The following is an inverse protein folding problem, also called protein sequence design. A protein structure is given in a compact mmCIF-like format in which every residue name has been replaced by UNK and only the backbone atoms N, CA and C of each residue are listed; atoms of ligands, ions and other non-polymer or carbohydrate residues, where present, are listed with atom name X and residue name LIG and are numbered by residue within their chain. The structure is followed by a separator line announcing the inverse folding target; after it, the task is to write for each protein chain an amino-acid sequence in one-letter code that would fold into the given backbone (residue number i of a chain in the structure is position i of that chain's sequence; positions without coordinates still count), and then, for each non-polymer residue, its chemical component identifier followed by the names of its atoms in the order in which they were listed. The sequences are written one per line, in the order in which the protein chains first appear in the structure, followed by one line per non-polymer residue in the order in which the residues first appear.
data_IF_901421708686
#
_entry.id   IF_901421708686
#
_cell.length_a   1.000
_cell.length_b   1.000
_cell.length_c   1.000
_cell.angle_alpha   90.00
_cell.angle_beta   90.00
_cell.angle_gamma   90.00
#
_symmetry.space_group_name_H-M   'P 1'
#
loop_
_entity.id
_entity.type
_entity.pdbx_description
1 polymer ?
#
# COMPACT_ATOMS: atom_id res chain seq x y z
N UNK A 1 -1.41 22.39 24.32
CA UNK A 1 -1.80 21.48 23.98
C UNK A 1 -1.22 20.48 23.48
N UNK A 2 -0.59 18.86 23.60
CA UNK A 2 0.30 18.33 23.69
C UNK A 2 -0.12 17.59 22.33
N UNK A 3 0.55 17.16 21.28
CA UNK A 3 0.17 16.74 19.57
C UNK A 3 -0.49 15.64 19.88
N UNK A 4 0.04 14.65 20.86
CA UNK A 4 -0.13 12.97 21.32
C UNK A 4 -1.55 13.12 21.70
N UNK A 5 -2.74 13.94 22.41
CA UNK A 5 -3.62 13.94 22.09
C UNK A 5 -4.72 13.71 21.36
N UNK A 6 -4.41 14.32 20.09
CA UNK A 6 -5.13 14.06 19.08
C UNK A 6 -4.72 13.22 18.02
N UNK A 7 -3.66 12.52 18.35
CA UNK A 7 -3.89 11.14 17.62
C UNK A 7 -4.21 9.87 17.70
N UNK A 8 -4.65 9.99 19.31
CA UNK A 8 -5.06 8.98 20.16
C UNK A 8 -6.40 9.10 19.51
N UNK A 9 -7.01 9.80 19.53
CA UNK A 9 -8.61 10.37 19.05
C UNK A 9 -8.88 9.86 17.67
N UNK A 10 -7.96 9.12 17.01
CA UNK A 10 -8.53 8.90 15.73
C UNK A 10 -8.94 7.25 15.78
N UNK A 11 -10.09 7.63 14.69
CA UNK A 11 -11.37 6.32 14.86
C UNK A 11 -10.71 5.38 14.54
N UNK A 12 -10.63 4.13 15.06
CA UNK A 12 -10.22 2.65 14.09
C UNK A 12 -11.25 2.38 12.66
N UNK A 13 -9.98 2.09 11.98
CA UNK A 13 -10.86 1.80 10.23
C UNK A 13 -10.65 0.37 10.37
N UNK A 14 -11.90 -0.05 9.87
CA UNK A 14 -11.77 -1.84 9.11
C UNK A 14 -11.22 -2.03 7.77
N UNK A 15 -10.86 -2.65 7.26
CA UNK A 15 -10.32 -3.23 5.88
C UNK A 15 -11.71 -2.52 5.03
N UNK A 16 -12.87 -2.94 5.49
CA UNK A 16 -13.58 -2.77 4.40
C UNK A 16 -14.12 -1.19 4.23
N UNK A 17 -14.09 -0.41 5.28
CA UNK A 17 -14.16 0.99 5.42
C UNK A 17 -13.29 2.28 4.85
N UNK A 18 -11.87 1.47 4.79
CA UNK A 18 -10.47 1.93 4.11
C UNK A 18 -10.87 1.93 2.37
N UNK A 19 -11.23 0.53 2.14
CA UNK A 19 -11.84 0.25 0.73
C UNK A 19 -12.66 1.10 0.63
N UNK A 20 -14.24 1.26 0.86
CA UNK A 20 -14.96 2.06 0.42
C UNK A 20 -14.88 3.46 0.61
N UNK A 21 -14.67 4.02 1.41
CA UNK A 21 -13.60 5.40 1.65
C UNK A 21 -12.98 5.54 0.60
N UNK A 22 -11.63 5.25 0.12
CA UNK A 22 -10.58 5.12 -0.94
C UNK A 22 -11.87 5.34 -2.24
N UNK A 23 -12.66 4.15 -2.66
CA UNK A 23 -13.31 4.08 -3.91
C UNK A 23 -14.43 5.18 -3.91
N UNK A 24 -14.84 5.80 -2.91
CA UNK A 24 -15.51 7.22 -2.82
C UNK A 24 -14.85 8.25 -3.16
N UNK A 25 -13.62 8.64 -2.85
CA UNK A 25 -12.86 9.53 -3.38
C UNK A 25 -12.41 9.39 -4.24
N UNK A 26 -11.71 8.12 -5.34
CA UNK A 26 -11.34 7.98 -6.64
C UNK A 26 -12.58 7.88 -7.48
N UNK A 27 -13.96 7.92 -6.93
CA UNK A 27 -15.19 8.31 -7.88
C UNK A 27 -15.12 9.73 -8.45
N UNK A 28 -15.00 10.35 -6.93
CA UNK A 28 -15.36 11.64 -6.92
C UNK A 28 -14.28 12.47 -7.86
N UNK A 29 -12.91 12.20 -7.93
CA UNK A 29 -11.96 12.48 -8.82
C UNK A 29 -12.03 12.18 -9.89
N UNK A 30 -11.97 10.54 -10.18
CA UNK A 30 -12.67 9.99 -12.06
C UNK A 30 -13.53 11.43 -11.77
N UNK A 31 -15.08 12.27 -11.86
CA UNK A 31 -16.01 12.72 -12.14
C UNK A 31 -14.97 13.73 -12.61
N UNK A 32 -14.57 14.52 -11.50
CA UNK A 32 -13.69 15.68 -11.72
C UNK A 32 -12.71 15.48 -13.01
N UNK A 33 -11.92 14.50 -13.14
CA UNK A 33 -10.76 14.79 -14.23
C UNK A 33 -12.15 14.45 -15.87
N UNK A 34 -12.99 13.63 -15.58
CA UNK A 34 -13.86 13.57 -16.53
C UNK A 34 -14.47 15.39 -17.55
N UNK A 35 -14.92 15.73 -16.09
CA UNK A 35 -15.49 16.98 -16.70
C UNK A 35 -14.32 17.85 -17.03
N UNK A 36 -13.38 17.99 -16.33
CA UNK A 36 -12.16 18.58 -17.04
C UNK A 36 -11.30 18.71 -18.16
N UNK A 37 -11.60 17.02 -18.46
CA UNK A 37 -11.25 16.95 -19.91
C UNK A 37 -11.90 17.37 -21.38
N UNK A 38 -13.36 17.73 -21.53
CA UNK A 38 -14.22 18.85 -21.92
C UNK A 38 -14.78 17.63 -23.14
N UNK A 39 -15.49 18.00 -23.73
CA UNK A 39 -16.10 17.55 -24.92
C UNK A 39 -15.41 17.91 -26.51
N UNK A 40 -14.87 17.38 -27.26
CA UNK A 40 -14.33 16.12 -26.80
C UNK A 40 -13.06 15.96 -25.78
N UNK A 41 -13.14 14.77 -25.03
CA UNK A 41 -11.84 14.58 -24.16
C UNK A 41 -10.77 14.59 -24.37
N UNK A 42 -9.85 15.80 -23.80
CA UNK A 42 -8.67 16.00 -24.57
C UNK A 42 -7.73 16.26 -22.71
N UNK A 43 -6.61 15.24 -22.62
CA UNK A 43 -5.95 15.65 -21.30
C UNK A 43 -5.33 16.69 -21.02
N UNK A 44 -5.19 17.26 -22.16
CA UNK A 44 -4.94 19.36 -21.68
C UNK A 44 -5.37 20.14 -21.21
N UNK A 45 -6.45 19.52 -21.50
CA UNK A 45 -7.49 20.82 -21.08
C UNK A 45 -7.34 20.06 -19.11
N UNK A 46 -7.13 19.21 -19.03
CA UNK A 46 -6.68 19.02 -17.35
C UNK A 46 -5.30 20.02 -16.65
N UNK A 47 -6.62 20.96 -15.94
CA UNK A 47 -5.38 21.64 -15.38
C UNK A 47 -4.38 20.99 -14.39
N UNK A 48 -3.12 21.89 -14.04
CA UNK A 48 -2.25 21.07 -13.54
C UNK A 48 -2.46 21.73 -11.36
N UNK A 49 -3.25 22.62 -11.71
CA UNK A 49 -4.04 22.89 -10.24
C UNK A 49 -5.07 21.49 -10.18
N UNK A 50 -5.39 20.87 -10.67
CA UNK A 50 -6.62 19.64 -10.52
C UNK A 50 -5.83 18.44 -10.09
N UNK A 51 -4.79 18.13 -10.58
CA UNK A 51 -3.98 16.90 -10.37
C UNK A 51 -3.43 17.23 -9.19
N UNK A 52 -2.73 18.73 -8.94
CA UNK A 52 -2.28 19.25 -7.20
C UNK A 52 -3.29 18.55 -6.67
N UNK A 53 -4.81 19.29 -6.71
CA UNK A 53 -5.86 19.28 -5.87
C UNK A 53 -5.91 17.30 -5.41
N UNK A 54 -6.57 16.24 -6.76
CA UNK A 54 -6.26 14.97 -6.34
C UNK A 54 -5.17 14.58 -5.35
N UNK A 55 -4.20 14.85 -5.81
CA UNK A 55 -2.96 14.32 -4.46
C UNK A 55 -3.23 14.71 -3.46
N UNK A 56 -3.47 15.86 -3.12
CA UNK A 56 -2.96 16.31 -1.87
C UNK A 56 -4.48 16.08 -0.88
N UNK A 57 -5.33 15.61 -1.75
CA UNK A 57 -6.93 14.66 -1.16
C UNK A 57 -6.80 13.58 -1.00
N UNK A 58 -5.66 12.84 -1.77
CA UNK A 58 -5.32 11.63 -1.47
C UNK A 58 -4.65 11.08 -0.58
N UNK A 59 -3.51 11.91 -0.65
CA UNK A 59 -2.48 12.13 0.36
C UNK A 59 -3.14 12.05 1.74
N UNK A 60 -4.51 13.04 2.09
CA UNK A 60 -4.76 13.35 3.25
C UNK A 60 -5.58 11.97 4.19
N UNK A 61 -6.37 11.78 3.16
CA UNK A 61 -7.53 10.67 2.98
C UNK A 61 -6.41 9.23 3.87
N UNK A 62 -5.71 9.37 2.77
CA UNK A 62 -4.58 7.52 2.47
C UNK A 62 -4.02 7.86 4.03
N UNK A 63 -3.25 9.43 5.10
CA UNK A 63 -2.92 9.03 5.96
C UNK A 63 -3.51 8.78 7.44
N UNK A 64 -5.15 9.38 7.26
CA UNK A 64 -5.89 9.59 8.31
C UNK A 64 -6.58 7.66 8.15
N UNK A 65 -6.50 7.31 7.05
CA UNK A 65 -7.17 5.62 6.99
C UNK A 65 -5.84 4.89 7.39
N UNK A 66 -4.30 5.42 6.83
CA UNK A 66 -2.89 4.09 7.70
C UNK A 66 -3.22 4.41 9.36
N UNK A 67 -3.26 5.33 9.69
CA UNK A 67 -3.64 5.96 11.22
C UNK A 67 -4.70 4.99 11.77
N UNK A 68 -5.97 4.80 11.21
CA UNK A 68 -6.98 4.36 11.42
C UNK A 68 -6.59 2.53 11.74
N UNK A 69 -5.68 2.20 10.36
CA UNK A 69 -5.31 1.03 10.84
C UNK A 69 -3.99 0.37 11.33
N UNK A 70 -3.35 1.44 11.78
CA UNK A 70 -1.86 1.29 12.70
C UNK A 70 -1.96 1.57 13.91
N UNK A 71 -2.49 2.21 14.25
CA UNK A 71 -2.95 2.66 15.51
C UNK A 71 -3.38 1.58 17.00
N UNK A 72 -4.40 0.38 16.06
CA UNK A 72 -5.15 -0.60 16.92
C UNK A 72 -4.21 -1.46 16.91
N UNK A 73 -3.97 -1.91 15.69
CA UNK A 73 -2.72 -2.75 15.40
C UNK A 73 -1.47 -2.40 16.66
N UNK A 74 -1.11 -1.14 17.12
CA UNK A 74 -0.01 -0.56 17.53
C UNK A 74 -0.47 -0.92 19.41
N UNK A 75 -1.66 -0.80 19.79
CA UNK A 75 -2.21 -0.66 20.90
C UNK A 75 -2.18 -2.74 20.84
N UNK A 76 -2.85 -3.54 19.86
CA UNK A 76 -2.88 -4.72 20.07
C UNK A 76 -1.32 -5.43 20.41
N UNK A 77 -0.23 -5.19 19.87
CA UNK A 77 1.23 -5.69 19.96
C UNK A 77 1.55 -5.66 21.30
N UNK A 78 1.31 -3.78 21.69
CA UNK A 78 1.80 -3.29 23.43
C UNK A 78 1.48 -3.95 23.91
N UNK A 79 -0.28 -4.42 24.30
CA UNK A 79 -0.97 -5.94 24.91
C UNK A 79 -0.55 -6.73 25.08
N UNK A 80 -0.24 -7.30 23.46
CA UNK A 80 0.40 -8.80 23.41
C UNK A 80 1.33 -9.16 24.75
N UNK A 81 2.79 -7.77 23.86
CA UNK A 81 3.85 -8.17 24.88
C UNK A 81 3.95 -7.41 26.36
N UNK A 82 2.51 -7.06 26.76
CA UNK A 82 2.82 -6.81 28.30
C UNK A 82 2.01 -7.78 29.11
N UNK A 83 1.17 -8.93 27.91
CA UNK A 83 0.55 -10.39 28.90
C UNK A 83 1.80 -11.58 28.43
N UNK A 84 2.84 -11.56 27.77
CA UNK A 84 3.66 -12.43 27.39
C UNK A 84 4.84 -12.06 27.52
N UNK A 85 5.27 -10.85 28.53
CA UNK A 85 6.95 -10.83 28.87
C UNK A 85 6.48 -10.06 30.14
N UNK A 86 7.21 -10.46 30.96
CA UNK A 86 7.49 -9.88 32.27
C UNK A 86 8.12 -8.45 32.40
N UNK A 87 7.98 -7.72 32.47
CA UNK A 87 8.33 -6.46 32.56
C UNK A 87 7.86 -5.65 33.48
N UNK A 88 8.81 -4.81 33.95
CA UNK A 88 8.46 -3.61 35.29
C UNK A 88 7.07 -2.52 34.75
N UNK A 89 7.78 -2.33 33.77
CA UNK A 89 6.75 -1.01 32.91
C UNK A 89 6.77 -1.57 31.27
N UNK A 90 5.18 -1.62 30.59
CA UNK A 90 5.44 -2.06 29.70
C UNK A 90 6.01 -0.48 28.29
N UNK A 91 6.86 -0.86 27.14
CA UNK A 91 7.08 0.37 26.09
C UNK A 91 6.83 1.18 26.43
N UNK A 92 6.44 2.48 25.78
CA UNK A 92 5.64 3.45 25.50
C UNK A 92 5.59 3.32 23.64
N UNK A 93 4.22 3.88 23.54
CA UNK A 93 3.85 3.85 22.54
C UNK A 93 4.69 4.94 21.58
N UNK A 94 5.14 4.58 20.20
CA UNK A 94 5.90 5.20 19.43
C UNK A 94 4.85 6.03 18.30
N UNK A 95 3.93 6.51 19.03
CA UNK A 95 3.09 7.28 18.22
C UNK A 95 3.67 8.37 17.13
N UNK A 96 4.52 9.03 17.60
CA UNK A 96 5.12 9.90 16.73
C UNK A 96 6.02 9.36 15.73
N UNK A 97 6.40 8.83 15.93
CA UNK A 97 7.79 7.98 14.78
C UNK A 97 6.82 7.13 14.03
N UNK A 98 5.67 6.83 14.16
CA UNK A 98 4.59 5.74 13.48
C UNK A 98 3.91 6.90 12.30
N UNK A 99 3.71 8.16 12.75
CA UNK A 99 2.61 9.08 12.60
C UNK A 99 3.78 9.51 11.01
N UNK A 100 5.01 10.25 11.61
CA UNK A 100 6.61 10.49 10.49
C UNK A 100 5.98 9.28 9.42
N UNK A 101 6.38 7.90 9.72
CA UNK A 101 6.12 6.89 8.71
C UNK A 101 5.30 6.84 7.90
N UNK A 102 3.87 6.80 8.45
CA UNK A 102 3.22 6.83 7.51
C UNK A 102 2.69 8.27 6.93
N UNK A 103 3.13 9.15 7.03
CA UNK A 103 3.07 10.59 6.41
C UNK A 103 4.18 10.21 5.48
N UNK A 104 5.26 10.16 5.32
CA UNK A 104 6.08 9.67 4.21
C UNK A 104 5.33 8.68 2.81
N UNK A 105 5.04 7.54 3.62
CA UNK A 105 3.82 6.47 2.95
C UNK A 105 2.90 6.95 2.18
N UNK A 106 1.91 7.63 2.79
CA UNK A 106 1.15 8.45 2.56
C UNK A 106 0.97 9.33 0.94
N UNK A 107 2.26 9.96 1.03
CA UNK A 107 2.76 11.41 -0.02
C UNK A 107 3.15 10.42 -0.89
N UNK A 108 4.08 9.32 -0.76
CA UNK A 108 4.70 8.75 -1.90
C UNK A 108 3.24 7.61 -3.03
N UNK A 109 2.30 7.02 -2.09
CA UNK A 109 1.36 6.16 -2.82
C UNK A 109 0.35 7.09 -3.44
N UNK A 110 0.38 8.38 -2.79
CA UNK A 110 -0.64 9.61 -3.65
C UNK A 110 0.25 10.02 -5.09
N UNK A 111 1.30 10.43 -5.01
CA UNK A 111 2.03 10.72 -6.11
C UNK A 111 2.29 9.54 -6.94
N UNK A 112 2.14 8.17 -6.47
CA UNK A 112 2.61 6.91 -7.29
C UNK A 112 1.04 6.53 -8.04
N UNK A 113 -0.57 7.13 -7.66
CA UNK A 113 -1.47 6.74 -7.76
C UNK A 113 -1.22 7.83 -8.89
N UNK A 114 -1.50 9.26 -8.44
CA UNK A 114 -1.21 10.22 -9.64
C UNK A 114 -0.55 9.93 -10.81
N UNK A 115 0.55 9.62 -10.58
CA UNK A 115 1.46 9.33 -12.06
C UNK A 115 0.71 8.62 -12.73
N UNK A 116 0.28 7.19 -12.54
CA UNK A 116 -0.03 5.47 -13.08
C UNK A 116 -1.95 6.19 -13.46
N UNK A 117 -2.25 7.13 -12.64
CA UNK A 117 -3.66 7.62 -13.10
C UNK A 117 -2.96 8.37 -14.29
N UNK A 118 -2.22 9.13 -14.47
CA UNK A 118 -1.97 10.18 -15.58
C UNK A 118 -1.78 9.39 -16.73
N UNK A 119 -0.76 8.39 -16.53
CA UNK A 119 -0.08 7.36 -17.34
C UNK A 119 -1.03 6.54 -18.67
N UNK A 120 -1.93 6.04 -17.45
CA UNK A 120 -2.86 5.38 -17.91
C UNK A 120 -3.88 5.90 -18.79
N UNK A 121 -4.47 7.24 -18.63
CA UNK A 121 -5.61 8.07 -18.78
C UNK A 121 -4.91 8.64 -20.42
N UNK A 122 -3.47 9.16 -20.49
CA UNK A 122 -2.66 8.57 -22.05
C UNK A 122 -2.83 7.63 -22.97
N UNK A 123 -2.52 6.46 -22.22
CA UNK A 123 -2.84 5.49 -22.85
C UNK A 123 -3.96 4.66 -23.43
N UNK A 124 -5.07 4.97 -22.75
CA UNK A 124 -6.39 5.07 -22.40
C UNK A 124 -6.99 5.81 -24.19
N UNK A 125 -6.66 7.11 -23.90
CA UNK A 125 -7.38 8.07 -25.04
C UNK A 125 -6.65 7.69 -26.02
N UNK A 126 -5.13 7.54 -26.00
CA UNK A 126 -4.19 7.27 -27.60
C UNK A 126 -5.22 5.88 -28.40
N UNK A 127 -5.10 4.67 -27.27
CA UNK A 127 -5.99 3.28 -27.38
C UNK A 127 -7.37 3.96 -28.54
N UNK A 128 -7.99 4.13 -27.45
CA UNK A 128 -9.72 4.81 -28.16
C UNK A 128 -9.52 5.90 -29.65
N UNK A 129 -9.01 6.38 -29.45
CA UNK A 129 -8.64 7.81 -31.07
C UNK A 129 -7.69 6.26 -31.85
N UNK A 130 -6.94 5.86 -31.74
CA UNK A 130 -6.48 5.30 -32.62
C UNK A 130 -7.78 3.58 -33.32
N UNK A 131 -8.37 3.26 -31.99
CA UNK A 131 -9.46 2.48 -32.65
C UNK A 131 -10.59 3.23 -33.94
N UNK A 132 -10.71 4.41 -33.31
CA UNK A 132 -11.76 4.88 -33.85
C UNK A 132 -11.45 5.36 -35.28
N UNK A 133 -10.31 6.16 -35.58
CA UNK A 133 -9.17 5.90 -36.61
C UNK A 133 -8.90 5.08 -37.46
N UNK A 134 -8.92 3.60 -37.00
CA UNK A 134 -9.32 2.44 -37.67
C UNK A 134 -9.97 2.06 -38.18
N UNK A 135 -11.67 2.44 -37.27
CA UNK A 135 -12.53 2.04 -37.85
C UNK A 135 -13.29 3.15 -38.85
N UNK A 136 -13.01 4.47 -39.31
CA UNK A 136 -12.90 5.15 -40.23
C UNK A 136 -11.96 5.74 -40.87
N UNK A 137 -11.20 5.40 -41.60
CA UNK A 137 -10.13 5.70 -42.61
C UNK A 137 -10.28 7.16 -43.45
N UNK A 138 -11.57 7.29 -43.87
CA UNK A 138 -12.05 8.24 -44.37
C UNK A 138 -12.33 9.61 -43.74
N UNK A 139 -12.50 9.55 -42.58
CA UNK A 139 -13.24 10.74 -41.42
C UNK A 139 -11.79 11.54 -41.05
N UNK A 140 -12.02 12.88 -41.77
CA UNK A 140 -10.42 13.72 -40.81
C UNK A 140 -10.21 13.55 -39.55
N UNK A 141 -9.38 13.50 -38.80
CA UNK A 141 -8.70 13.51 -37.28
C UNK A 141 -9.19 14.39 -36.72
N UNK A 142 -9.82 15.62 -37.55
CA UNK A 142 -10.58 16.64 -36.60
C UNK A 142 -12.38 16.34 -36.08
N UNK A 143 -13.16 15.75 -37.13
CA UNK A 143 -14.34 15.47 -37.09
C UNK A 143 -14.58 13.72 -36.25
N UNK A 144 -13.59 12.91 -36.41
CA UNK A 144 -13.61 12.33 -35.17
C UNK A 144 -13.44 12.34 -34.03
N UNK A 145 -13.00 13.55 -33.43
CA UNK A 145 -12.49 14.08 -31.93
C UNK A 145 -14.12 14.60 -31.90
N UNK A 146 -14.55 15.67 -32.21
CA UNK A 146 -15.74 16.15 -31.99
C UNK A 146 -17.09 14.82 -31.42
N UNK A 147 -16.97 13.95 -32.05
CA UNK A 147 -17.91 13.00 -31.51
C UNK A 147 -17.10 11.73 -30.90
N UNK A 148 -16.73 11.72 -29.65
CA UNK A 148 -16.58 10.75 -28.20
C UNK A 148 -17.57 10.74 -27.67
N UNK A 149 -18.65 9.68 -27.74
CA UNK A 149 -19.38 9.16 -27.26
C UNK A 149 -20.22 9.31 -25.61
N UNK A 150 -20.66 9.51 -24.93
CA UNK A 150 -20.82 9.28 -23.61
C UNK A 150 -20.75 8.14 -23.34
N UNK A 151 -20.43 6.88 -24.24
CA UNK A 151 -19.84 5.66 -23.48
C UNK A 151 -18.42 5.50 -24.19
N UNK A 152 -17.69 5.83 -24.99
CA UNK A 152 -16.14 5.83 -24.84
C UNK A 152 -15.44 6.97 -23.79
N UNK A 153 -16.12 7.73 -23.39
CA UNK A 153 -16.05 8.55 -22.13
C UNK A 153 -16.29 7.73 -20.56
N UNK A 154 -17.23 6.82 -20.75
CA UNK A 154 -17.38 6.19 -19.46
C UNK A 154 -16.21 5.30 -19.47
N UNK A 155 -15.96 4.55 -20.93
CA UNK A 155 -14.77 3.55 -21.20
C UNK A 155 -13.30 3.75 -20.81
N UNK A 156 -13.03 5.01 -21.53
CA UNK A 156 -11.83 5.72 -21.02
C UNK A 156 -11.51 5.35 -19.35
N UNK A 157 -12.73 6.11 -19.05
CA UNK A 157 -12.40 6.22 -17.45
C UNK A 157 -12.74 4.97 -16.38
N UNK A 158 -13.47 3.93 -16.94
CA UNK A 158 -13.53 2.73 -16.57
C UNK A 158 -11.93 1.93 -16.55
N UNK A 159 -11.68 2.17 -17.71
CA UNK A 159 -10.21 1.16 -18.03
C UNK A 159 -9.17 1.91 -16.84
N UNK A 160 -8.78 3.40 -17.29
CA UNK A 160 -7.91 4.33 -16.25
C UNK A 160 -8.14 3.75 -14.50
N UNK A 161 -9.27 4.08 -14.47
CA UNK A 161 -9.09 3.64 -12.69
C UNK A 161 -10.45 2.39 -12.48
N UNK A 162 -9.49 1.40 -12.52
CA UNK A 162 -10.55 0.34 -12.48
C UNK A 162 -11.12 0.04 -10.53
N UNK A 163 -11.79 -0.44 -10.45
CA UNK A 163 -12.21 -0.87 -9.06
C UNK A 163 -11.49 -1.95 -8.17
N UNK A 164 -10.50 -3.08 -9.50
CA UNK A 164 -9.76 -4.06 -8.61
C UNK A 164 -8.54 -3.20 -8.60
N UNK A 165 -7.98 -2.28 -8.82
CA UNK A 165 -7.00 -1.27 -9.11
C UNK A 165 -7.32 -0.50 -7.09
N UNK A 166 -8.15 0.08 -6.71
CA UNK A 166 -8.43 0.47 -5.16
C UNK A 166 -7.91 -0.51 -4.43
N UNK A 167 -8.91 -1.81 -4.72
CA UNK A 167 -9.10 -2.71 -3.66
C UNK A 167 -7.35 -3.43 -3.74
N UNK A 168 -6.51 -3.23 -4.99
CA UNK A 168 -5.07 -3.83 -5.01
C UNK A 168 -4.48 -2.41 -3.88
N UNK A 169 -4.66 -1.50 -3.79
CA UNK A 169 -3.99 -0.29 -3.33
C UNK A 169 -4.41 -0.72 -1.85
N UNK A 170 -5.59 -0.51 -1.62
CA UNK A 170 -6.41 -0.81 0.23
C UNK A 170 -5.31 -1.89 0.75
N UNK A 171 -5.72 -3.08 -0.37
CA UNK A 171 -5.09 -4.36 0.58
C UNK A 171 -3.19 -3.84 0.37
N UNK A 172 -2.65 -3.65 -0.36
CA UNK A 172 -1.01 -2.87 -0.19
C UNK A 172 -0.66 -2.24 0.89
N UNK A 173 -1.53 -1.21 0.92
CA UNK A 173 -1.41 0.04 2.00
C UNK A 173 -1.52 -0.42 3.46
N UNK A 174 -2.94 -1.28 3.58
CA UNK A 174 -3.27 -1.91 4.80
C UNK A 174 -1.92 -3.08 5.80
N UNK A 175 -1.70 -3.73 4.52
CA UNK A 175 0.05 -4.57 5.06
C UNK A 175 0.85 -4.13 5.03
N UNK A 176 0.93 -2.62 4.70
CA UNK A 176 2.32 -1.49 4.94
C UNK A 176 1.93 -1.26 6.32
N UNK A 177 0.92 -0.69 6.79
CA UNK A 177 0.55 0.21 7.65
C UNK A 177 0.56 -0.90 9.09
N UNK A 178 0.28 -2.13 9.18
CA UNK A 178 0.22 -3.02 9.82
C UNK A 178 1.86 -3.10 10.36
N UNK A 179 2.51 -3.39 8.94
CA UNK A 179 4.31 -3.53 9.41
C UNK A 179 4.57 -2.10 9.87
N UNK A 180 4.39 -0.90 9.38
CA UNK A 180 5.45 -0.14 10.26
C UNK A 180 4.69 0.51 11.77
N UNK A 181 3.30 -0.14 12.45
CA UNK A 181 2.88 0.01 13.45
C UNK A 181 3.95 -1.17 13.86
N UNK A 182 4.17 -2.25 13.53
CA UNK A 182 5.31 -3.76 13.84
C UNK A 182 6.46 -3.06 14.34
N UNK A 183 6.96 -2.12 13.25
CA UNK A 183 8.45 -1.84 12.85
C UNK A 183 8.66 -0.39 14.11
N UNK A 184 7.79 0.07 14.59
CA UNK A 184 7.72 1.17 15.16
C UNK A 184 8.16 0.72 16.50
N UNK A 185 7.10 -0.51 16.87
CA UNK A 185 6.93 -0.82 18.30
C UNK A 185 8.30 -1.94 18.71
N UNK A 186 8.72 -2.60 17.46
CA UNK A 186 9.68 -3.23 17.53
C UNK A 186 11.36 -2.43 18.06
N UNK A 187 11.09 -1.38 17.26
CA UNK A 187 12.61 -0.75 17.92
C UNK A 187 12.46 0.06 19.22
N UNK A 188 11.23 0.41 19.56
CA UNK A 188 10.67 1.28 20.44
C UNK A 188 11.40 -0.35 22.24
N UNK A 189 10.85 -1.41 21.41
CA UNK A 189 11.19 -2.48 22.57
C UNK A 189 12.78 -2.91 22.77
N UNK A 190 13.31 -2.54 21.86
CA UNK A 190 14.67 -2.52 21.01
C UNK A 190 15.61 -1.51 22.05
N UNK A 191 14.82 -0.31 22.09
CA UNK A 191 15.67 0.76 22.66
C UNK A 191 15.70 0.42 24.73
N UNK A 192 14.95 -0.51 24.69
CA UNK A 192 14.22 -0.62 25.97
C UNK A 192 15.35 -1.75 26.68
N UNK A 193 16.22 -2.24 25.69
CA UNK A 193 16.68 -3.43 25.95
C UNK A 193 16.23 -4.72 25.62
N UNK A 194 14.89 -4.98 24.90
CA UNK A 194 14.13 -5.91 24.90
C UNK A 194 14.79 -6.92 23.50
N UNK A 195 15.20 -7.99 23.66
CA UNK A 195 15.20 -8.69 22.59
C UNK A 195 13.88 -9.13 21.70
N UNK A 196 14.01 -8.41 20.76
CA UNK A 196 12.91 -8.06 19.78
C UNK A 196 13.18 -8.42 18.22
N UNK A 197 12.47 -9.08 18.03
CA UNK A 197 12.56 -9.49 16.38
C UNK A 197 11.42 -9.37 15.45
N UNK A 198 11.29 -8.79 14.16
CA UNK A 198 10.34 -9.18 13.75
C UNK A 198 10.08 -10.20 12.57
N UNK A 199 9.17 -11.06 12.56
CA UNK A 199 8.68 -12.09 12.02
C UNK A 199 7.79 -12.16 10.74
N UNK A 200 8.14 -12.80 9.75
CA UNK A 200 7.56 -12.50 8.71
C UNK A 200 6.36 -13.66 8.45
N UNK A 201 4.87 -13.09 8.64
CA UNK A 201 4.07 -14.48 8.35
C UNK A 201 2.69 -13.85 7.32
N UNK A 202 2.03 -15.26 7.28
CA UNK A 202 1.77 -15.54 6.04
C UNK A 202 0.01 -14.82 6.39
N UNK A 203 -0.72 -13.79 5.71
CA UNK A 203 -2.16 -13.86 5.76
C UNK A 203 -2.82 -14.74 5.83
N UNK A 204 -3.96 -14.97 6.61
CA UNK A 204 -5.00 -16.43 6.30
C UNK A 204 -5.55 -16.78 4.63
N UNK A 205 -5.40 -15.44 3.55
CA UNK A 205 -5.59 -15.78 2.24
C UNK A 205 -4.56 -15.54 1.53
N UNK A 206 -3.17 -15.64 1.82
CA UNK A 206 -2.13 -15.58 1.57
C UNK A 206 -1.65 -16.93 0.78
N UNK A 207 -2.67 -17.39 -0.14
CA UNK A 207 -2.61 -18.58 -1.05
C UNK A 207 -2.08 -17.89 -2.54
N UNK A 208 -2.10 -16.62 -2.84
CA UNK A 208 -1.71 -16.41 -4.28
C UNK A 208 -0.52 -15.68 -4.22
N UNK A 209 0.59 -16.03 -3.43
CA UNK A 209 1.94 -15.99 -4.06
C UNK A 209 2.48 -16.83 -3.62
N UNK A 210 3.44 -17.09 -4.69
CA UNK A 210 4.78 -18.01 -4.37
C UNK A 210 6.18 -17.61 -4.05
N UNK A 211 5.67 -16.33 -3.77
CA UNK A 211 7.31 -15.73 -2.80
C UNK A 211 7.11 -15.82 -1.60
N UNK A 212 5.99 -15.59 -0.82
CA UNK A 212 5.81 -14.77 0.68
C UNK A 212 6.01 -15.90 1.28
N UNK A 213 6.02 -17.72 1.28
CA UNK A 213 5.89 -18.50 1.65
C UNK A 213 7.57 -18.91 1.56
N UNK A 214 8.42 -18.34 1.18
CA UNK A 214 9.61 -18.74 1.33
C UNK A 214 10.40 -17.66 1.77
N UNK A 215 9.56 -16.52 2.82
CA UNK A 215 9.70 -15.71 3.74
C UNK A 215 9.30 -16.03 5.38
N UNK A 216 8.21 -16.65 5.19
CA UNK A 216 7.32 -17.34 6.25
C UNK A 216 8.53 -17.88 7.66
N UNK A 217 8.18 -17.20 9.07
CA UNK A 217 8.79 -17.49 9.55
C UNK A 217 10.56 -16.72 9.95
N UNK A 218 10.52 -15.95 8.64
CA UNK A 218 12.00 -15.74 8.52
C UNK A 218 12.24 -14.52 9.07
N UNK A 219 13.43 -14.02 10.10
CA UNK A 219 13.19 -12.66 10.50
C UNK A 219 13.76 -11.61 9.78
N UNK A 220 13.01 -10.13 10.02
CA UNK A 220 13.72 -9.31 9.33
C UNK A 220 15.22 -8.94 8.51
N UNK A 221 15.85 -9.19 9.91
CA UNK A 221 17.50 -8.83 9.25
C UNK A 221 17.84 -10.33 8.17
N UNK A 222 16.96 -10.98 7.90
CA UNK A 222 17.36 -11.69 6.78
C UNK A 222 16.06 -11.53 5.74
N UNK A 223 15.03 -11.18 6.21
CA UNK A 223 14.30 -10.96 4.33
C UNK A 223 14.18 -9.71 4.23
N UNK A 224 14.84 -8.35 4.49
CA UNK A 224 14.58 -7.16 4.78
C UNK A 224 15.60 -7.14 3.56
N UNK A 225 17.01 -7.74 3.52
CA UNK A 225 17.89 -7.96 2.57
C UNK A 225 17.43 -8.43 1.14
N UNK A 226 16.08 -9.10 0.73
CA UNK A 226 15.60 -9.16 -0.51
C UNK A 226 14.57 -8.36 -0.61
N UNK A 227 13.61 -8.34 0.46
CA UNK A 227 12.50 -7.70 0.33
C UNK A 227 11.76 -7.27 1.35
N UNK A 228 11.20 -6.65 1.24
CA UNK A 228 9.49 -5.64 2.33
C UNK A 228 8.21 -6.59 1.90
N UNK A 229 7.51 -6.40 3.18
CA UNK A 229 6.22 -5.86 3.47
C UNK A 229 5.55 -4.77 3.05
N UNK A 230 4.53 -4.85 2.26
CA UNK A 230 4.50 -5.68 1.28
C UNK A 230 5.31 -6.01 0.04
N UNK A 231 5.06 -7.18 -0.31
CA UNK A 231 6.28 -7.39 -1.39
C UNK A 231 5.92 -7.33 -2.87
N UNK A 232 4.56 -7.68 -3.36
CA UNK A 232 3.88 -7.34 -4.52
C UNK A 232 2.70 -6.72 -4.20
N UNK A 233 2.08 -6.54 -5.02
CA UNK A 233 0.22 -6.10 -4.90
C UNK A 233 -0.75 -7.07 -4.26
N UNK A 234 -1.41 -6.54 -3.50
CA UNK A 234 -2.60 -7.83 -2.83
C UNK A 234 -1.56 -8.38 -1.87
N UNK A 235 -0.70 -7.92 -1.44
CA UNK A 235 0.52 -8.82 -0.78
C UNK A 235 -0.63 -8.46 0.80
N UNK A 236 -1.07 -9.84 1.54
CA UNK A 236 -1.89 -9.63 2.80
C UNK A 236 -0.86 -10.73 3.76
N UNK A 237 0.56 -10.47 3.53
CA UNK A 237 1.15 -10.76 4.71
C UNK A 237 1.37 -9.59 5.78
N UNK A 238 2.23 -9.81 6.86
CA UNK A 238 2.15 -8.99 7.79
C UNK A 238 3.35 -9.44 8.81
N UNK A 239 4.01 -8.26 9.58
CA UNK A 239 5.38 -8.84 10.29
C UNK A 239 4.40 -8.99 12.14
N UNK A 240 4.76 -10.08 12.65
CA UNK A 240 4.68 -10.32 14.16
C UNK A 240 6.02 -10.50 14.85
N UNK A 241 6.01 -9.33 16.09
CA UNK A 241 7.12 -9.46 16.79
C UNK A 241 6.70 -10.74 17.67
N UNK A 242 7.65 -11.37 17.92
CA UNK A 242 8.71 -12.05 18.79
C UNK A 242 9.62 -11.56 20.13
N UNK A 243 9.67 -11.89 21.03
CA UNK A 243 10.38 -11.59 21.83
C UNK A 243 11.14 -12.66 22.53
N UNK A 244 12.57 -12.63 22.98
CA UNK A 244 13.39 -13.48 23.47
C UNK A 244 14.61 -14.14 22.67
N UNK A 245 15.57 -15.08 23.33
CA UNK A 245 16.62 -15.11 22.10
C UNK A 245 16.58 -15.88 21.05
N UNK A 246 16.90 -15.82 20.03
CA UNK A 246 16.92 -16.19 18.84
C UNK A 246 16.85 -17.54 18.80
N UNK A 247 17.65 -18.09 19.59
CA UNK A 247 17.97 -19.82 19.58
C UNK A 247 16.58 -20.50 20.10
N UNK A 248 16.50 -19.99 21.08
CA UNK A 248 15.04 -19.87 21.93
C UNK A 248 14.00 -20.20 20.76
N UNK A 249 13.86 -19.24 19.89
CA UNK A 249 12.33 -19.07 18.92
C UNK A 249 12.81 -19.73 17.96
N UNK A 250 14.24 -19.84 17.43
CA UNK A 250 14.31 -21.20 16.46
C UNK A 250 13.69 -22.39 17.28
N UNK A 251 13.60 -22.94 18.61
CA UNK A 251 13.33 -24.18 19.13
C UNK A 251 12.32 -24.57 19.46
N UNK A 252 11.21 -23.07 19.57
CA UNK A 252 9.88 -22.92 19.60
C UNK A 252 9.12 -23.49 18.38
N UNK A 253 9.92 -23.30 17.35
CA UNK A 253 9.14 -22.99 16.09
C UNK A 253 8.29 -22.08 15.66
N UNK A 254 8.81 -20.80 16.67
CA UNK A 254 8.27 -19.47 16.34
C UNK A 254 8.97 -19.13 15.37
N UNK A 255 10.62 -19.10 15.12
CA UNK A 255 10.91 -18.81 13.66
C UNK A 255 11.54 -20.12 13.33
N UNK A 256 12.20 -19.88 11.90
CA UNK A 256 12.41 -20.98 10.79
C UNK A 256 13.76 -20.96 10.76
N UNK A 257 14.62 -21.95 10.29
CA UNK A 257 16.05 -21.72 10.20
C UNK A 257 16.02 -20.98 8.74
N UNK A 258 17.25 -20.16 9.11
CA UNK A 258 17.64 -19.09 7.90
C UNK A 258 17.69 -19.82 6.78
N UNK A 259 17.43 -19.79 5.20
CA UNK A 259 18.05 -20.31 4.10
C UNK A 259 19.32 -19.47 3.85
N UNK A 260 19.77 -20.23 3.23
CA UNK A 260 20.85 -20.06 2.41
C UNK A 260 20.59 -18.76 1.49
N UNK A 261 21.69 -17.57 1.26
CA UNK A 261 21.25 -16.58 0.09
C UNK A 261 20.97 -17.27 -1.17
N UNK A 262 21.76 -18.22 -1.49
CA UNK A 262 21.74 -19.09 -3.07
C UNK A 262 20.04 -19.37 -2.79
N UNK A 263 19.68 -20.02 -1.76
CA UNK A 263 18.36 -20.81 -1.70
C UNK A 263 16.86 -19.46 -2.01
N UNK A 264 17.41 -18.68 -1.37
CA UNK A 264 16.47 -17.59 -1.69
C UNK A 264 16.51 -16.97 -2.89
N UNK A 265 17.49 -16.65 -3.51
CA UNK A 265 17.66 -16.06 -4.90
C UNK A 265 17.37 -17.09 -5.49
N UNK A 266 17.63 -18.24 -5.70
CA UNK A 266 16.77 -19.47 -6.51
C UNK A 266 15.51 -19.06 -6.60
N UNK A 267 14.83 -19.22 -5.67
CA UNK A 267 13.38 -19.28 -4.89
C UNK A 267 12.44 -17.96 -5.45
N UNK A 268 13.28 -16.29 -5.77
CA UNK A 268 13.20 -15.79 -5.98
C UNK A 268 13.03 -15.59 -7.46
N UNK A 269 14.00 -16.36 -8.15
CA UNK A 269 14.15 -16.43 -9.96
C UNK A 269 12.64 -17.12 -10.33
N UNK A 270 12.65 -18.50 -9.41
CA UNK A 270 11.46 -19.50 -9.47
C UNK A 270 10.01 -18.77 -10.25
N UNK A 271 9.89 -17.52 -8.83
CA UNK A 271 9.03 -17.16 -8.75
C UNK A 271 8.42 -15.92 -10.09
N UNK A 272 9.41 -15.72 -10.61
CA UNK A 272 9.65 -14.71 -11.15
C UNK A 272 9.35 -13.55 -11.04
N UNK A 273 10.02 -13.37 -9.70
CA UNK A 273 9.89 -12.64 -9.30
C UNK A 273 10.87 -10.82 -9.50
N UNK A 274 10.25 -9.34 -10.25
CA UNK A 274 10.45 -9.06 -11.29
C UNK A 274 10.71 -7.31 -10.17
N UNK A 275 10.61 -7.60 -8.87
CA UNK A 275 10.86 -6.24 -8.12
C UNK A 275 12.47 -6.08 -8.06
N UNK A 276 12.61 -4.75 -8.04
CA UNK A 276 14.15 -4.42 -7.80
C UNK A 276 14.42 -5.29 -6.42
N UNK A 277 15.17 -5.87 -6.07
CA UNK A 277 16.19 -6.32 -5.61
C UNK A 277 16.73 -5.26 -4.36
N UNK A 278 16.27 -5.19 -3.14
CA UNK A 278 17.19 -4.43 -2.46
C UNK A 278 18.66 -4.70 -2.58
N UNK A 279 20.13 -3.51 -2.75
CA UNK A 279 20.92 -3.97 -3.39
C UNK A 279 21.89 -4.51 -2.02
#
# INVERSE_FOLDING_TARGET
MSSTTAIEAVEPVTEKQFLDRLQRLHREHKKLVLEAMGNPPDRRNIPKSLWKQIRDEEQALLLLLLLGISLPSLREIRQQVAENVEMPEPPRLPTEQLFRRLRRRARHVATSIRRTSQQRLQDTIDDVVGQNRSRQPDVPPSEIDDTLSNRERRDITERTMPQSREEMIARTEIAAARRAAAEAMAEEMRRSGIETHLVWRLGPTCAHCKVCPIFEGLPESVYSRYVQIPVHPNCCCWAEIVVGPFDDLLASGRMRPIPTAAQIRAALRVAKYRGRLLP
#
